data_IF_165988062611
#
_entry.id   IF_165988062611
#
_cell.length_a   1.000
_cell.length_b   1.000
_cell.length_c   1.000
_cell.angle_alpha   90.00
_cell.angle_beta   90.00
_cell.angle_gamma   90.00
#
_symmetry.space_group_name_H-M   'P 1'
#
loop_
_entity.id
_entity.type
_entity.pdbx_description
1 polymer ?
#
# COMPACT_ATOMS: atom_id res chain seq x y z
N UNK A 1 -11.91 0.04 -16.24
CA UNK A 1 -11.17 1.36 -17.56
C UNK A 1 -10.29 2.14 -17.07
N UNK A 2 -9.16 2.04 -17.70
CA UNK A 2 -8.20 2.80 -17.35
C UNK A 2 -7.82 4.03 -17.72
N UNK A 3 -8.10 4.86 -16.40
CA UNK A 3 -8.44 6.64 -16.60
C UNK A 3 -6.81 6.91 -17.67
N UNK A 4 -6.73 7.19 -18.73
CA UNK A 4 -5.43 7.60 -19.32
C UNK A 4 -5.73 9.00 -19.04
N UNK A 5 -5.15 9.49 -17.90
CA UNK A 5 -4.60 10.99 -17.31
C UNK A 5 -2.87 10.94 -17.59
N UNK A 6 -2.46 12.25 -17.74
CA UNK A 6 -1.47 12.35 -17.96
C UNK A 6 -0.57 11.88 -16.77
N UNK A 7 0.71 12.16 -17.96
CA UNK A 7 1.95 11.57 -16.11
C UNK A 7 1.88 12.62 -15.17
N UNK A 8 1.65 13.45 -15.75
CA UNK A 8 1.88 14.76 -14.43
C UNK A 8 0.91 14.98 -13.58
N UNK A 9 -0.76 14.12 -14.00
CA UNK A 9 -1.39 14.16 -13.46
C UNK A 9 -1.50 12.91 -11.90
N UNK A 10 -1.06 11.89 -12.63
CA UNK A 10 -0.87 10.29 -11.92
C UNK A 10 0.41 11.03 -10.80
N UNK A 11 1.37 11.68 -11.54
CA UNK A 11 2.69 12.07 -10.04
C UNK A 11 2.12 12.54 -9.05
N UNK A 12 0.43 13.71 -9.22
CA UNK A 12 0.35 14.33 -8.01
C UNK A 12 -0.84 14.07 -7.25
N UNK A 13 -1.75 12.70 -8.13
CA UNK A 13 -3.29 12.35 -7.60
C UNK A 13 -2.76 11.26 -7.59
N UNK A 14 -2.00 10.26 -7.84
CA UNK A 14 -2.11 8.84 -7.58
C UNK A 14 -1.54 8.21 -6.37
N UNK A 15 -2.79 7.34 -6.12
CA UNK A 15 -2.26 6.68 -4.57
C UNK A 15 -2.59 7.90 -3.36
N UNK A 16 -3.50 9.07 -3.97
CA UNK A 16 -4.45 9.75 -2.57
C UNK A 16 -5.91 9.23 -2.51
N UNK A 17 -6.39 8.22 -2.44
CA UNK A 17 -7.86 7.62 -2.53
C UNK A 17 -7.81 8.06 -0.50
N UNK A 18 -9.29 8.36 -1.08
CA UNK A 18 -9.91 9.34 0.36
C UNK A 18 -9.54 8.30 1.36
N UNK A 19 -9.58 7.10 1.74
CA UNK A 19 -9.08 5.54 2.57
C UNK A 19 -8.05 6.39 3.47
N UNK A 20 -6.82 6.91 2.09
CA UNK A 20 -5.40 7.25 2.62
C UNK A 20 -5.40 8.56 3.29
N UNK A 21 -6.20 9.48 2.70
CA UNK A 21 -6.17 10.95 2.97
C UNK A 21 -6.84 11.42 4.25
N UNK A 22 -8.13 10.57 4.56
CA UNK A 22 -8.80 10.89 5.50
C UNK A 22 -9.54 12.81 6.21
N UNK A 23 -9.24 13.08 4.46
CA UNK A 23 -9.48 14.23 4.47
C UNK A 23 -8.49 15.44 4.41
N UNK A 24 -7.16 14.87 4.58
CA UNK A 24 -5.85 15.60 4.53
C UNK A 24 -5.72 15.63 2.73
N UNK A 25 -4.75 17.03 2.55
CA UNK A 25 -4.39 16.79 1.08
C UNK A 25 -3.66 15.37 0.83
N UNK A 26 -2.68 14.84 1.96
CA UNK A 26 -1.65 13.86 1.89
C UNK A 26 -2.32 13.10 2.43
N UNK A 27 -1.64 11.10 2.02
CA UNK A 27 -1.84 10.37 2.62
C UNK A 27 -1.29 10.44 4.49
N UNK A 28 -2.15 9.72 5.06
CA UNK A 28 -1.82 9.89 6.80
C UNK A 28 -0.69 9.02 6.99
N UNK A 29 0.51 9.51 7.70
CA UNK A 29 1.76 8.69 8.33
C UNK A 29 0.87 7.83 9.42
N UNK A 30 0.72 6.68 9.13
CA UNK A 30 -0.01 5.84 9.77
C UNK A 30 1.89 5.34 10.40
N UNK A 31 2.17 5.15 11.61
CA UNK A 31 3.19 4.60 12.24
C UNK A 31 2.44 3.22 13.18
N UNK A 32 2.57 2.11 12.83
CA UNK A 32 2.63 1.11 13.63
C UNK A 32 3.20 -0.07 13.66
N UNK A 33 3.76 -1.12 14.52
CA UNK A 33 3.79 -2.55 14.66
C UNK A 33 2.76 -3.18 14.72
N UNK A 34 1.73 -3.28 15.56
CA UNK A 34 0.64 -3.98 16.08
C UNK A 34 -0.89 -3.04 15.69
N UNK A 35 -1.47 -3.51 15.12
CA UNK A 35 -3.18 -3.23 14.88
C UNK A 35 -4.17 -3.50 15.65
N UNK A 36 -4.87 -2.89 16.63
CA UNK A 36 -5.71 -3.40 17.11
C UNK A 36 -6.98 -4.07 16.38
N UNK A 37 -7.59 -4.77 16.67
CA UNK A 37 -9.06 -5.52 15.97
C UNK A 37 -10.34 -5.36 17.32
N UNK A 38 -11.24 -5.28 16.73
CA UNK A 38 -12.61 -4.89 17.66
C UNK A 38 -13.11 -5.94 18.10
N UNK A 39 -13.37 -6.65 17.22
CA UNK A 39 -13.56 -8.36 17.40
C UNK A 39 -12.88 -9.47 16.56
N UNK A 40 -12.74 -10.71 16.93
CA UNK A 40 -12.16 -11.48 16.74
C UNK A 40 -12.74 -12.24 15.20
N UNK A 41 -14.10 -11.80 14.59
CA UNK A 41 -14.05 -11.75 13.49
C UNK A 41 -13.34 -10.98 12.40
N UNK A 42 -13.90 -9.56 12.47
CA UNK A 42 -12.63 -8.44 12.03
C UNK A 42 -11.02 -8.82 11.96
N UNK A 43 -10.07 -9.40 12.86
CA UNK A 43 -9.07 -10.19 12.89
C UNK A 43 -9.14 -11.05 11.82
N UNK A 44 -10.20 -12.22 11.91
CA UNK A 44 -9.86 -13.54 10.69
C UNK A 44 -10.35 -12.77 9.48
N UNK A 45 -10.90 -11.47 9.19
CA UNK A 45 -11.26 -11.32 7.77
C UNK A 45 -9.94 -10.62 7.88
N UNK A 46 -9.62 -9.80 8.74
CA UNK A 46 -8.26 -8.96 8.10
C UNK A 46 -6.85 -10.02 7.87
N UNK A 47 -7.14 -10.87 8.37
CA UNK A 47 -5.81 -12.57 8.61
C UNK A 47 -6.02 -12.93 6.69
N UNK A 48 -7.67 -13.15 6.63
CA UNK A 48 -7.62 -13.55 5.36
C UNK A 48 -7.26 -12.77 4.10
N UNK A 49 -7.50 -11.61 4.18
CA UNK A 49 -7.16 -9.93 3.34
C UNK A 49 -5.65 -9.23 3.70
N UNK A 50 -4.75 -9.86 4.48
CA UNK A 50 -3.48 -9.12 4.65
C UNK A 50 -2.58 -9.04 3.66
N UNK A 51 -2.89 -9.41 2.30
CA UNK A 51 -2.16 -9.44 0.90
C UNK A 51 -2.61 -8.28 0.16
N UNK A 52 -4.32 -7.97 0.35
CA UNK A 52 -4.97 -7.57 -0.23
C UNK A 52 -5.19 -5.68 0.59
N UNK A 53 -3.83 -5.48 1.41
CA UNK A 53 -4.35 -3.96 1.91
C UNK A 53 -4.93 -3.78 2.93
N UNK A 54 -5.51 -5.19 3.64
CA UNK A 54 -6.02 -4.63 4.81
C UNK A 54 -5.36 -4.69 6.08
N UNK A 55 -5.64 -3.70 7.06
CA UNK A 55 -4.42 -3.44 8.23
C UNK A 55 -4.77 -5.38 9.20
N UNK A 56 -3.63 -5.78 8.92
CA UNK A 56 -3.60 -6.48 9.95
C UNK A 56 -1.91 -6.28 10.89
N UNK A 57 -0.83 -6.13 10.63
CA UNK A 57 0.54 -5.78 10.91
C UNK A 57 1.44 -4.88 10.41
N UNK A 58 2.25 -4.20 10.93
CA UNK A 58 3.00 -3.09 10.40
C UNK A 58 4.40 -3.20 9.29
N UNK A 59 4.56 -5.04 9.60
CA UNK A 59 5.28 -5.83 8.46
C UNK A 59 4.47 -5.55 7.43
N UNK A 60 3.42 -5.62 7.05
CA UNK A 60 2.71 -5.88 6.02
C UNK A 60 1.78 -4.80 5.60
N UNK A 61 2.07 -3.29 6.11
CA UNK A 61 1.83 -2.59 5.59
C UNK A 61 0.75 -1.56 6.29
N UNK A 62 0.55 -0.38 5.87
CA UNK A 62 -0.03 0.57 6.53
C UNK A 62 -1.03 1.46 5.61
N UNK A 63 -1.59 2.11 6.19
CA UNK A 63 -2.47 2.90 5.07
C UNK A 63 -1.41 3.95 4.10
N UNK A 64 -0.33 4.30 4.97
CA UNK A 64 0.83 4.99 4.51
C UNK A 64 1.24 3.87 3.15
N UNK A 65 1.67 2.91 3.64
CA UNK A 65 2.15 2.18 2.98
C UNK A 65 1.68 1.86 1.81
N UNK A 66 0.25 1.50 1.56
CA UNK A 66 -0.59 1.12 0.94
C UNK A 66 -1.13 2.54 -0.52
N UNK A 67 -0.95 3.35 0.46
CA UNK A 67 -1.41 4.76 -0.34
C UNK A 67 0.17 4.53 -1.75
N UNK A 68 1.42 4.18 -1.24
CA UNK A 68 2.55 4.60 -2.01
C UNK A 68 2.65 3.15 -3.17
N UNK A 69 2.21 1.91 -2.85
CA UNK A 69 1.87 1.03 -3.42
C UNK A 69 1.13 1.19 -4.60
N UNK A 70 -0.55 1.64 -4.47
CA UNK A 70 -1.16 2.20 -5.17
C UNK A 70 -0.57 3.35 -6.06
N UNK A 71 0.10 4.06 -5.86
CA UNK A 71 1.05 5.03 -6.54
C UNK A 71 1.98 4.37 -7.78
N UNK A 72 2.58 3.34 -7.39
CA UNK A 72 3.59 2.51 -7.97
C UNK A 72 2.79 1.76 -8.82
N UNK A 73 1.97 1.12 -8.36
CA UNK A 73 1.05 0.11 -9.45
C UNK A 73 0.31 1.04 -10.49
N UNK A 74 0.18 2.15 -10.15
CA UNK A 74 -0.81 3.04 -11.44
C UNK A 74 0.30 3.66 -11.89
N UNK A 75 1.17 3.84 -12.11
CA UNK A 75 2.50 4.55 -12.80
C UNK A 75 2.80 3.81 -13.47
N UNK A 76 3.48 1.87 -12.89
CA UNK A 76 3.81 1.25 -13.83
C UNK A 76 2.95 0.06 -14.62
N UNK A 77 1.43 0.40 -14.02
CA UNK A 77 0.50 -0.42 -14.73
C UNK A 77 0.83 -1.98 -14.16
N UNK A 78 1.09 -2.19 -12.93
CA UNK A 78 1.79 -3.75 -12.47
C UNK A 78 0.46 -3.84 -11.47
N UNK A 79 0.70 -5.22 -11.27
CA UNK A 79 -1.19 -5.71 -10.42
C UNK A 79 -0.63 -5.74 -8.90
N UNK A 80 0.64 -5.34 -8.63
CA UNK A 80 0.85 -5.27 -7.37
C UNK A 80 2.15 -4.63 -6.80
N UNK A 81 2.88 -3.99 -6.46
CA UNK A 81 3.84 -3.79 -5.42
C UNK A 81 4.65 -3.57 -4.44
N UNK A 82 5.69 -4.09 -4.23
CA UNK A 82 6.47 -4.57 -2.90
C UNK A 82 7.20 -3.76 -2.33
N UNK A 83 7.43 -3.00 -1.26
CA UNK A 83 8.59 -2.48 -0.49
C UNK A 83 9.16 -2.94 0.17
N UNK A 84 10.71 -2.04 -0.69
CA UNK A 84 11.57 -2.60 0.81
C UNK A 84 12.45 -1.94 0.97
N UNK A 85 13.53 -1.53 2.14
CA UNK A 85 14.10 -0.69 2.91
C UNK A 85 15.20 -0.38 1.70
N UNK A 86 15.73 -0.70 0.79
CA UNK A 86 16.74 -0.11 0.05
C UNK A 86 16.23 -1.06 -2.14
N UNK A 87 16.94 -0.23 -2.85
CA UNK A 87 17.54 -0.82 -4.14
C UNK A 87 18.11 -2.27 -4.10
N UNK A 88 19.32 -2.14 -3.58
CA UNK A 88 19.34 -3.53 -3.38
C UNK A 88 18.91 -4.62 -2.61
N UNK A 89 17.98 -4.53 -1.48
CA UNK A 89 17.43 -5.38 -1.02
C UNK A 89 16.04 -6.12 -1.81
N UNK A 90 16.00 -4.69 -2.59
CA UNK A 90 14.63 -5.04 -3.70
C UNK A 90 15.17 -6.41 -4.96
N UNK A 91 16.53 -5.71 -5.55
CA UNK A 91 16.74 -6.74 -6.35
C UNK A 91 17.13 -7.94 -6.57
N UNK A 92 17.70 -8.16 -4.51
CA UNK A 92 18.29 -9.44 -4.18
C UNK A 92 16.75 -10.07 -3.76
N UNK A 93 15.87 -9.74 -3.50
CA UNK A 93 14.67 -10.28 -3.21
C UNK A 93 14.13 -10.80 -4.40
N UNK A 94 13.62 -9.64 -5.12
CA UNK A 94 13.20 -10.34 -6.69
C UNK A 94 14.04 -11.68 -7.43
N UNK A 95 14.83 -11.91 -6.92
CA UNK A 95 15.95 -12.58 -7.14
C UNK A 95 15.30 -13.90 -6.49
N UNK A 96 15.84 -13.46 -5.30
CA UNK A 96 15.83 -14.79 -4.50
C UNK A 96 14.22 -15.98 -4.05
N UNK A 97 12.92 -14.94 -4.57
CA UNK A 97 11.75 -15.08 -4.21
C UNK A 97 11.27 -15.92 -5.50
N UNK A 98 11.57 -15.56 -6.67
CA UNK A 98 11.59 -15.98 -7.87
C UNK A 98 12.36 -17.86 -7.79
#
# INVERSE_FOLDING_TARGET
MAKNHSLSTILVHGGRNKRFTQGAVNPVIQRASSLVFDTITDKKHCTKNRYKGELFYGRRGTLTHFALQDLMCEMEGGAGCYLYPCGAAAVTNAICLL
#
